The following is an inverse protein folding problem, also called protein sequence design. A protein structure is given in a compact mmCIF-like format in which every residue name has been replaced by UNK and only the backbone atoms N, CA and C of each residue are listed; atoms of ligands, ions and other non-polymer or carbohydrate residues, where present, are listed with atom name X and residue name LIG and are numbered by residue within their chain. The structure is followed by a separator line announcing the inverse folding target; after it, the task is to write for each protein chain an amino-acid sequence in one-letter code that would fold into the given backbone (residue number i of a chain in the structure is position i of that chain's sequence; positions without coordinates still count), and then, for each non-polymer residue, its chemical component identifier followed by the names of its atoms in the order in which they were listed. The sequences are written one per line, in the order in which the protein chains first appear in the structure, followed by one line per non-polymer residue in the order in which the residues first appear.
data_IF_073781678736
#
_entry.id   IF_073781678736
#
_cell.length_a   1.000
_cell.length_b   1.000
_cell.length_c   1.000
_cell.angle_alpha   90.00
_cell.angle_beta   90.00
_cell.angle_gamma   90.00
#
_symmetry.space_group_name_H-M   'P 1'
#
loop_
_entity.id
_entity.type
_entity.pdbx_description
1 polymer ?
#
# COMPACT_ATOMS: atom_id res chain seq x y z
N UNK A 1 9.75 -23.84 -10.00
CA UNK A 1 9.26 -22.82 -10.42
C UNK A 1 10.22 -22.10 -9.42
N UNK A 2 11.58 -21.24 -9.64
CA UNK A 2 11.73 -20.61 -8.19
C UNK A 2 11.04 -19.44 -8.02
N UNK A 3 11.18 -18.91 -6.22
CA UNK A 3 10.13 -18.09 -5.74
C UNK A 3 11.65 -16.75 -5.83
N UNK A 4 11.55 -15.94 -6.65
CA UNK A 4 12.62 -14.88 -6.28
C UNK A 4 13.14 -14.16 -4.75
N UNK A 5 13.95 -13.90 -4.49
CA UNK A 5 14.58 -13.69 -3.08
C UNK A 5 14.63 -12.18 -3.14
N UNK A 6 14.24 -11.19 -2.08
CA UNK A 6 14.40 -9.92 -2.19
C UNK A 6 15.75 -9.68 -1.54
N UNK A 7 16.31 -8.68 -1.92
CA UNK A 7 17.62 -8.38 -1.59
C UNK A 7 18.14 -7.88 -0.66
N UNK A 8 17.39 -6.84 0.14
CA UNK A 8 16.91 -5.91 1.34
C UNK A 8 16.55 -7.15 2.20
N UNK A 9 15.42 -7.52 2.32
CA UNK A 9 14.85 -8.33 3.79
C UNK A 9 15.25 -9.43 3.67
N UNK A 10 15.70 -10.42 2.54
CA UNK A 10 16.48 -12.14 2.06
C UNK A 10 14.74 -12.72 2.18
N UNK A 11 13.97 -12.08 2.09
CA UNK A 11 12.65 -13.00 1.90
C UNK A 11 11.96 -13.17 0.81
N UNK A 12 11.45 -13.97 0.61
CA UNK A 12 10.66 -14.42 -0.78
C UNK A 12 9.63 -13.36 -1.70
N UNK A 13 9.68 -12.61 -2.49
CA UNK A 13 8.97 -12.36 -3.46
C UNK A 13 7.91 -12.51 -3.76
N UNK A 14 6.72 -12.11 -3.23
CA UNK A 14 5.23 -12.64 -3.92
C UNK A 14 4.37 -11.59 -4.50
N UNK A 15 5.20 -10.44 -4.50
CA UNK A 15 4.44 -9.30 -5.08
C UNK A 15 4.00 -9.36 -6.73
N UNK A 16 2.66 -9.10 -7.19
CA UNK A 16 1.76 -9.56 -8.22
C UNK A 16 2.27 -7.90 -8.78
N UNK A 17 2.56 -6.83 -8.03
CA UNK A 17 2.86 -5.23 -9.22
C UNK A 17 4.45 -5.26 -8.95
N UNK A 18 4.74 -4.76 -10.42
CA UNK A 18 5.72 -4.45 -10.79
C UNK A 18 6.79 -3.01 -9.66
N UNK A 19 7.91 -3.15 -9.50
CA UNK A 19 8.27 -1.62 -8.46
C UNK A 19 8.30 -0.76 -9.94
N UNK A 20 8.45 -0.35 -11.20
CA UNK A 20 8.43 0.34 -12.06
C UNK A 20 6.61 0.40 -12.48
N UNK A 21 6.04 -0.18 -12.28
CA UNK A 21 4.56 0.85 -12.23
C UNK A 21 4.06 1.17 -10.89
N UNK A 22 4.36 1.14 -9.66
CA UNK A 22 4.31 1.38 -8.13
C UNK A 22 5.09 2.66 -8.12
N UNK A 23 6.28 2.49 -8.75
CA UNK A 23 7.10 4.45 -9.02
C UNK A 23 6.01 4.93 -9.74
N UNK A 24 6.09 4.70 -10.78
CA UNK A 24 4.67 5.45 -11.38
C UNK A 24 3.59 6.16 -11.28
N UNK A 25 2.82 5.36 -10.20
CA UNK A 25 2.09 5.60 -9.24
C UNK A 25 2.29 6.96 -8.05
N UNK A 26 3.34 6.40 -7.27
CA UNK A 26 4.10 7.32 -6.71
C UNK A 26 4.31 8.80 -7.15
N UNK A 27 5.15 8.45 -8.45
CA UNK A 27 5.58 10.17 -8.79
C UNK A 27 4.26 10.49 -9.20
N UNK A 28 3.18 10.07 -9.90
CA UNK A 28 1.91 11.07 -9.81
C UNK A 28 1.28 11.53 -8.74
N UNK A 29 1.37 10.77 -7.50
CA UNK A 29 0.65 11.09 -6.34
C UNK A 29 1.69 12.27 -5.77
N UNK A 30 3.17 12.20 -6.17
CA UNK A 30 4.20 13.38 -5.37
C UNK A 30 3.92 14.74 -6.25
N UNK A 31 3.96 15.72 -5.11
CA UNK A 31 4.15 17.26 -5.57
C UNK A 31 4.99 17.14 -6.90
N UNK A 32 4.66 18.48 -7.52
CA UNK A 32 5.50 18.86 -8.73
C UNK A 32 7.00 18.41 -8.60
N UNK A 33 7.48 19.76 -7.30
CA UNK A 33 9.09 19.35 -7.27
C UNK A 33 9.61 18.21 -6.73
N UNK A 34 9.42 17.25 -6.24
CA UNK A 34 9.27 16.20 -6.06
C UNK A 34 9.83 14.46 -7.02
N UNK A 35 8.48 15.02 -7.72
CA UNK A 35 8.15 13.95 -9.12
C UNK A 35 9.66 14.06 -9.54
N UNK A 36 10.47 15.24 -10.32
CA UNK A 36 11.73 14.88 -10.67
C UNK A 36 12.73 14.56 -9.80
N UNK A 37 12.96 14.72 -8.46
CA UNK A 37 13.81 14.13 -8.12
C UNK A 37 13.76 12.60 -7.56
N UNK A 38 12.26 11.87 -7.39
CA UNK A 38 11.93 10.86 -7.42
C UNK A 38 12.34 9.98 -8.37
N UNK A 39 11.78 10.35 -10.25
CA UNK A 39 12.95 9.83 -10.73
C UNK A 39 14.18 9.05 -10.82
N UNK A 40 14.98 10.14 -10.57
CA UNK A 40 16.23 10.43 -10.42
C UNK A 40 16.37 8.95 -9.32
N UNK A 41 15.71 8.66 -7.96
CA UNK A 41 15.76 8.28 -7.12
C UNK A 41 16.01 6.95 -7.02
N UNK A 42 14.90 7.05 -7.73
CA UNK A 42 14.28 5.37 -8.23
C UNK A 42 14.84 4.85 -9.50
N UNK A 43 15.81 5.50 -10.44
CA UNK A 43 16.36 5.08 -11.60
C UNK A 43 17.50 4.55 -10.82
N UNK A 44 18.40 5.01 -9.73
CA UNK A 44 19.69 4.34 -9.35
C UNK A 44 18.74 3.38 -8.34
N UNK A 45 17.84 3.40 -7.54
CA UNK A 45 17.25 2.34 -6.68
C UNK A 45 17.38 1.37 -7.60
N UNK A 46 16.66 1.46 -8.91
CA UNK A 46 16.52 0.20 -9.93
C UNK A 46 17.56 -0.45 -10.29
N UNK A 47 18.45 0.24 -10.58
CA UNK A 47 20.03 0.47 -11.28
C UNK A 47 21.02 -0.54 -9.97
N UNK A 48 20.60 0.02 -9.00
CA UNK A 48 21.46 -1.05 -7.59
C UNK A 48 21.07 -2.18 -7.72
N UNK A 49 19.74 -2.46 -7.25
CA UNK A 49 18.97 -4.08 -7.38
C UNK A 49 18.81 -4.49 -8.56
N UNK A 50 19.11 -4.27 -9.93
CA UNK A 50 19.26 -4.98 -10.99
C UNK A 50 19.64 -6.91 -10.88
N UNK A 51 20.51 -6.79 -10.11
CA UNK A 51 21.77 -7.37 -10.21
C UNK A 51 21.13 -9.25 -9.75
N UNK A 52 20.10 -9.43 -10.25
CA UNK A 52 19.90 -10.98 -10.37
C UNK A 52 19.97 -11.47 -12.05
N UNK A 53 21.22 -12.76 -11.94
CA UNK A 53 20.84 -13.28 -13.28
C UNK A 53 19.90 -14.61 -13.75
N UNK A 54 19.41 -14.59 -12.39
CA UNK A 54 17.88 -15.46 -12.43
C UNK A 54 16.96 -15.33 -13.03
N UNK A 55 16.60 -15.34 -13.73
CA UNK A 55 15.08 -14.72 -14.59
C UNK A 55 13.96 -15.80 -14.61
N UNK A 56 13.29 -15.02 -13.14
CA UNK A 56 12.00 -15.72 -12.91
C UNK A 56 11.12 -15.12 -13.85
N UNK A 57 10.35 -15.72 -15.05
CA UNK A 57 9.85 -14.69 -15.67
C UNK A 57 8.51 -14.81 -15.31
N UNK A 58 8.15 -14.09 -13.95
CA UNK A 58 6.63 -14.01 -13.45
C UNK A 58 6.17 -12.62 -14.77
N UNK A 59 5.15 -13.17 -15.51
CA UNK A 59 4.25 -11.72 -15.74
C UNK A 59 3.88 -11.30 -14.75
N UNK A 60 3.58 -9.34 -14.57
CA UNK A 60 2.91 -8.59 -13.60
C UNK A 60 1.49 -8.73 -13.91
N UNK A 61 0.75 -8.55 -13.00
CA UNK A 61 -0.31 -8.67 -13.48
C UNK A 61 -0.58 -7.05 -14.05
N UNK A 62 -0.10 -6.03 -13.72
CA UNK A 62 -0.27 -4.67 -14.47
C UNK A 62 0.09 -4.55 -15.54
N UNK A 63 1.35 -5.13 -16.04
CA UNK A 63 2.28 -4.70 -16.81
C UNK A 63 2.93 -5.65 -17.43
N UNK A 64 2.77 -6.46 -18.89
CA UNK A 64 3.62 -7.42 -19.30
C UNK A 64 4.66 -7.63 -19.41
N UNK A 65 5.03 -6.43 -18.69
CA UNK A 65 6.95 -5.90 -18.59
C UNK A 65 7.62 -7.67 -17.48
N UNK A 66 8.89 -7.33 -18.14
CA UNK A 66 9.28 -8.29 -17.14
C UNK A 66 10.48 -7.18 -16.33
N UNK A 67 10.14 -7.39 -14.68
CA UNK A 67 11.03 -6.43 -13.63
C UNK A 67 12.16 -6.48 -13.42
N UNK A 68 12.69 -4.93 -12.73
CA UNK A 68 14.49 -4.79 -13.26
C UNK A 68 14.40 -5.18 -11.58
N UNK A 69 13.90 -5.10 -10.79
CA UNK A 69 13.84 -4.97 -8.98
C UNK A 69 13.69 -6.35 -8.61
N UNK A 70 14.85 -6.85 -7.73
CA UNK A 70 15.07 -8.28 -6.92
C UNK A 70 14.59 -7.55 -5.83
N UNK A 71 13.60 -6.66 -5.13
CA UNK A 71 13.16 -6.17 -4.04
C UNK A 71 11.46 -6.46 -3.82
N UNK A 72 11.25 -6.45 -2.47
CA UNK A 72 9.51 -6.65 -2.16
C UNK A 72 9.05 -5.33 -2.41
N UNK A 73 7.99 -5.48 -2.50
CA UNK A 73 7.10 -3.99 -2.18
C UNK A 73 7.02 -3.23 -1.26
N UNK A 74 6.91 -3.86 0.03
CA UNK A 74 7.52 -3.57 1.34
C UNK A 74 8.82 -2.65 1.44
N UNK A 75 10.08 -3.42 0.95
CA UNK A 75 11.04 -3.14 1.14
C UNK A 75 11.30 -1.72 0.36
N UNK A 76 10.77 -1.69 -0.89
CA UNK A 76 10.89 -0.80 -1.38
C UNK A 76 9.92 0.37 -1.19
N UNK A 77 8.72 0.15 -0.65
CA UNK A 77 8.42 1.53 -0.31
C UNK A 77 8.51 2.16 1.18
N UNK A 78 9.35 1.17 1.93
CA UNK A 78 9.76 1.47 3.00
C UNK A 78 11.19 2.88 2.45
N UNK A 79 12.01 2.01 1.61
CA UNK A 79 13.00 2.89 1.07
C UNK A 79 12.23 4.30 0.85
N UNK A 80 11.35 3.86 -0.46
CA UNK A 80 10.58 5.69 -0.86
C UNK A 80 10.46 6.65 0.55
N UNK A 81 9.96 5.99 1.42
CA UNK A 81 9.56 6.60 2.24
C UNK A 81 10.76 7.33 3.63
N UNK A 82 12.09 6.05 3.56
CA UNK A 82 13.14 7.41 3.76
C UNK A 82 13.88 7.97 3.10
N UNK A 83 13.71 8.28 2.05
CA UNK A 83 14.17 9.13 0.90
C UNK A 83 13.03 10.14 1.21
N UNK A 84 12.07 9.90 1.10
CA UNK A 84 10.97 11.37 1.17
C UNK A 84 11.14 11.62 2.89
N UNK A 85 11.32 11.35 3.96
CA UNK A 85 11.93 11.83 5.23
C UNK A 85 12.91 12.65 5.87
N UNK A 86 14.06 12.66 3.99
CA UNK A 86 15.01 13.31 3.89
C UNK A 86 14.54 14.18 2.79
N UNK A 87 13.39 14.78 2.03
CA UNK A 87 13.48 15.52 0.78
C UNK A 87 12.57 16.57 1.54
N UNK A 88 11.09 16.00 2.22
CA UNK A 88 9.79 16.56 2.61
C UNK A 88 9.24 15.68 4.01
N UNK A 89 9.40 16.04 4.90
CA UNK A 89 8.70 15.22 5.87
C UNK A 89 6.84 15.38 5.74
N UNK A 90 6.70 16.96 5.72
CA UNK A 90 5.04 16.15 5.55
C UNK A 90 4.46 15.67 4.95
N UNK A 91 5.51 15.27 3.43
CA UNK A 91 4.60 14.43 2.37
C UNK A 91 4.87 12.98 2.82
N UNK A 92 6.39 13.02 3.21
CA UNK A 92 6.56 11.56 4.13
C UNK A 92 5.44 10.96 4.88
N UNK A 93 5.16 12.05 5.56
CA UNK A 93 4.33 11.38 6.77
C UNK A 93 2.77 10.90 6.23
N UNK A 94 2.31 11.68 5.08
CA UNK A 94 1.26 11.62 4.01
C UNK A 94 1.64 10.35 3.34
N UNK A 95 2.65 10.18 3.00
CA UNK A 95 2.59 8.49 1.99
C UNK A 95 2.96 8.05 2.91
N UNK A 96 3.20 7.28 4.18
CA UNK A 96 3.42 6.35 4.93
C UNK A 96 2.05 5.89 5.68
N UNK A 97 0.66 6.86 5.61
CA UNK A 97 -0.39 6.94 5.89
C UNK A 97 -1.30 6.12 4.89
N UNK A 98 -1.08 6.38 3.55
CA UNK A 98 -1.21 6.19 2.29
C UNK A 98 -0.65 4.05 2.37
N UNK A 99 0.40 3.93 2.54
CA UNK A 99 1.39 2.84 2.07
C UNK A 99 1.29 2.23 3.29
N UNK A 100 0.66 2.19 4.55
CA UNK A 100 0.94 1.60 6.03
C UNK A 100 0.14 0.24 5.85
N UNK A 101 1.17 -0.39 5.12
CA UNK A 101 0.90 -2.07 4.84
C UNK A 101 0.94 -3.23 6.40
N UNK A 102 0.17 -1.81 7.52
CA UNK A 102 0.38 -2.63 9.04
C UNK A 102 1.27 -2.09 10.10
N UNK A 103 2.24 -1.29 9.39
CA UNK A 103 3.39 -0.79 9.79
C UNK A 103 3.35 0.33 11.50
N UNK A 104 2.31 0.49 11.47
CA UNK A 104 1.82 1.16 13.05
C UNK A 104 2.00 -0.08 14.38
N UNK A 105 3.42 0.90 14.95
CA UNK A 105 3.87 0.25 16.23
C UNK A 105 2.62 -0.02 17.43
N UNK A 106 1.78 -1.37 17.33
CA UNK A 106 0.65 -1.58 17.81
C UNK A 106 -0.28 -2.82 16.95
N UNK A 107 -0.19 -2.40 15.76
CA UNK A 107 -0.88 -3.63 14.99
C UNK A 107 -0.07 -4.90 14.98
N UNK A 108 0.76 -4.89 14.57
CA UNK A 108 1.71 -6.22 14.09
C UNK A 108 1.14 -7.38 15.69
N UNK A 109 0.93 -6.66 16.29
CA UNK A 109 0.28 -8.02 17.78
C UNK A 109 -0.93 -7.78 17.82
N UNK A 110 -1.79 -6.96 16.79
CA UNK A 110 -3.13 -6.95 16.53
C UNK A 110 -3.25 -8.29 15.70
N UNK A 111 -2.38 -8.63 14.69
CA UNK A 111 -2.85 -9.10 13.54
C UNK A 111 -2.11 -10.33 14.27
N UNK A 112 -1.61 -10.52 14.54
CA UNK A 112 -1.24 -12.23 15.31
C UNK A 112 -2.11 -12.49 16.66
N UNK A 113 -2.71 -11.46 17.12
CA UNK A 113 -3.84 -12.10 18.08
C UNK A 113 -5.17 -12.48 17.41
N UNK A 114 -5.05 -11.45 16.06
CA UNK A 114 -5.99 -12.03 15.39
C UNK A 114 -6.17 -13.09 14.39
N UNK A 115 -5.19 -14.50 14.87
CA UNK A 115 -5.05 -15.50 14.32
C UNK A 115 -6.44 -15.74 13.62
N UNK A 116 -6.90 -15.78 12.37
CA UNK A 116 -8.19 -15.88 11.77
C UNK A 116 -8.87 -17.22 12.24
N UNK A 117 -10.22 -16.53 13.27
CA UNK A 117 -11.45 -17.74 13.15
C UNK A 117 -11.88 -17.67 11.94
N UNK A 118 -12.02 -18.70 10.99
CA UNK A 118 -12.74 -18.46 10.12
C UNK A 118 -14.13 -17.92 9.90
N UNK A 119 -14.22 -17.54 8.97
CA UNK A 119 -15.58 -16.34 8.89
C UNK A 119 -16.83 -17.16 8.98
N UNK A 120 -17.37 -16.83 10.28
CA UNK A 120 -18.85 -17.50 10.75
C UNK A 120 -19.68 -16.14 11.24
N UNK A 121 -20.34 -15.41 10.38
CA UNK A 121 -21.76 -14.39 10.94
C UNK A 121 -21.35 -13.54 11.39
N UNK A 122 -21.27 -12.43 10.58
CA UNK A 122 -21.90 -11.26 10.78
C UNK A 122 -21.31 -10.79 12.20
N UNK A 123 -20.58 -9.70 12.65
CA UNK A 123 -20.31 -8.92 13.58
C UNK A 123 -20.50 -7.63 12.89
N UNK A 124 -21.22 -6.87 13.04
CA UNK A 124 -21.62 -5.59 13.36
C UNK A 124 -20.80 -4.48 13.21
N UNK A 125 -19.78 -4.12 12.07
CA UNK A 125 -18.69 -3.04 11.69
C UNK A 125 -19.52 -2.10 12.31
N UNK A 126 -19.07 -1.42 13.16
CA UNK A 126 -19.05 0.11 13.31
C UNK A 126 -17.55 1.31 13.42
N UNK A 127 -17.68 1.26 11.67
CA UNK A 127 -17.09 2.56 11.78
C UNK A 127 -16.18 2.81 10.79
N UNK A 128 -17.08 3.14 9.71
CA UNK A 128 -16.43 3.91 8.95
C UNK A 128 -16.89 5.30 8.38
N UNK A 129 -16.01 6.64 8.60
CA UNK A 129 -16.49 7.56 8.22
C UNK A 129 -16.59 7.68 6.68
N UNK A 130 -17.69 8.28 6.13
CA UNK A 130 -18.06 8.18 4.83
C UNK A 130 -18.99 9.00 4.15
N UNK A 131 -19.54 8.89 3.33
CA UNK A 131 -21.25 9.93 2.74
C UNK A 131 -22.08 8.86 2.95
N UNK A 132 -22.96 9.37 3.08
CA UNK A 132 -24.50 9.00 3.30
C UNK A 132 -24.77 8.42 2.55
N UNK A 133 -25.36 7.33 1.75
CA UNK A 133 -25.75 6.71 0.65
C UNK A 133 -27.62 7.34 0.49
N UNK A 134 -28.44 7.43 1.78
CA UNK A 134 -29.80 8.32 2.03
C UNK A 134 -29.44 9.83 1.85
N UNK A 135 -28.64 10.87 1.80
CA UNK A 135 -28.71 11.96 2.78
C UNK A 135 -27.25 12.44 1.30
N UNK A 136 -26.38 11.76 1.25
CA UNK A 136 -25.19 12.30 0.32
C UNK A 136 -24.39 13.32 1.58
N UNK A 137 -24.41 13.45 2.64
CA UNK A 137 -23.66 13.93 3.58
C UNK A 137 -22.66 13.31 3.79
N UNK A 138 -21.83 14.11 4.53
CA UNK A 138 -20.42 13.33 5.54
C UNK A 138 -20.60 13.08 6.35
N UNK A 139 -20.36 12.10 6.94
CA UNK A 139 -20.58 11.18 8.26
C UNK A 139 -19.38 10.69 9.30
N UNK A 140 -18.90 11.01 10.08
CA UNK A 140 -18.50 10.73 11.07
C UNK A 140 -18.74 9.50 11.88
N UNK A 141 -19.87 9.04 11.71
CA UNK A 141 -20.61 7.77 11.74
C UNK A 141 -21.96 7.14 11.02
N UNK A 142 -21.39 6.46 10.29
CA UNK A 142 -22.02 5.10 9.89
C UNK A 142 -22.35 3.88 9.76
N UNK A 143 -23.97 3.43 9.88
CA UNK A 143 -24.13 2.25 9.94
C UNK A 143 -24.53 1.57 9.09
N UNK A 144 -24.44 0.10 8.81
CA UNK A 144 -25.07 -0.76 7.89
C UNK A 144 -26.50 -0.94 7.64
N UNK A 145 -27.21 -0.49 7.23
CA UNK A 145 -28.60 -0.85 7.25
C UNK A 145 -29.21 -1.27 5.80
N UNK A 146 -29.64 -2.47 5.90
CA UNK A 146 -30.17 -3.33 4.37
C UNK A 146 -28.86 -3.08 3.42
N UNK A 147 -27.73 -2.95 3.83
CA UNK A 147 -26.39 -2.98 2.74
C UNK A 147 -26.61 -1.79 1.93
N UNK A 148 -26.65 -0.75 3.07
CA UNK A 148 -26.26 0.42 2.39
C UNK A 148 -25.42 1.29 3.62
N UNK A 149 -24.83 2.14 3.79
CA UNK A 149 -24.41 3.26 4.46
C UNK A 149 -24.59 4.30 4.95
N UNK A 150 -25.29 4.63 6.14
CA UNK A 150 -26.52 5.42 6.71
C UNK A 150 -26.22 6.07 7.48
N UNK A 151 -26.25 7.64 7.66
CA UNK A 151 -25.56 8.23 8.87
C UNK A 151 -26.77 7.82 9.83
N UNK A 152 -25.64 8.57 11.13
CA UNK A 152 -26.89 8.38 12.35
C UNK A 152 -28.40 9.17 12.35
N UNK A 153 -28.18 10.37 11.73
CA UNK A 153 -29.57 11.25 11.61
C UNK A 153 -30.69 10.64 10.45
N UNK A 154 -29.81 9.55 9.38
CA UNK A 154 -31.05 8.82 8.80
C UNK A 154 -31.33 7.39 9.35
N UNK A 155 -30.70 7.19 10.17
CA UNK A 155 -30.61 5.97 10.94
C UNK A 155 -31.84 6.19 12.06
N UNK A 156 -32.11 7.04 12.55
CA UNK A 156 -32.76 7.77 13.97
C UNK A 156 -34.14 8.49 13.40
N UNK A 157 -34.60 8.06 12.23
CA UNK A 157 -35.73 8.48 11.33
C UNK A 157 -36.45 7.77 11.04
#
# INVERSE_FOLDING_TARGET
MEIPICQICKEPINNFVCLECLAKDISTWLPPGLSDRFTKFNDWFLDTFKHMPHTVTRHHIVCDLRGKGSVCLYCYVNEVFQWLMGEDKPVARRFRKLFSFGMRKGDFKQIIKSHAKPISEVEEMEKEEGICDECGEYSDELHILNGRWVCRVCWGV
#
